data_IF_515978823679
#
_entry.id   IF_515978823679
#
_cell.length_a   1.000
_cell.length_b   1.000
_cell.length_c   1.000
_cell.angle_alpha   90.00
_cell.angle_beta   90.00
_cell.angle_gamma   90.00
#
_symmetry.space_group_name_H-M   'P 1'
#
loop_
_entity.id
_entity.type
_entity.pdbx_description
1 polymer ?
#
# COMPACT_ATOMS: atom_id res chain seq x y z
N UNK A 1 13.81 -12.88 -19.08
CA UNK A 1 13.42 -12.54 -17.30
C UNK A 1 12.64 -11.83 -17.47
N UNK A 2 11.42 -11.71 -17.60
CA UNK A 2 10.71 -10.24 -16.98
C UNK A 2 10.94 -9.99 -15.70
N UNK A 3 11.39 -8.70 -15.67
CA UNK A 3 11.83 -8.27 -14.16
C UNK A 3 10.32 -8.18 -13.08
N UNK A 4 10.18 -8.70 -12.00
CA UNK A 4 9.60 -8.75 -11.08
C UNK A 4 8.60 -6.92 -10.78
N UNK A 5 7.86 -6.96 -10.46
CA UNK A 5 7.40 -5.67 -10.04
C UNK A 5 7.38 -5.53 -8.47
N UNK A 6 7.82 -4.00 -8.40
CA UNK A 6 8.48 -4.08 -6.75
C UNK A 6 7.36 -4.12 -5.90
N UNK A 7 6.91 -4.83 -4.91
CA UNK A 7 5.76 -5.15 -3.78
C UNK A 7 6.05 -4.06 -2.73
N UNK A 8 4.51 -2.91 -2.79
CA UNK A 8 5.38 -1.99 -1.51
C UNK A 8 4.06 -1.74 -0.36
N UNK A 9 4.25 -2.10 0.60
CA UNK A 9 3.58 -1.85 1.59
C UNK A 9 3.47 -0.54 2.14
N UNK A 10 2.39 0.23 2.54
CA UNK A 10 1.78 1.45 3.06
C UNK A 10 0.65 1.45 4.89
N UNK A 11 2.54 2.50 5.43
CA UNK A 11 1.80 2.32 7.11
C UNK A 11 1.22 3.90 7.61
N UNK A 12 0.34 4.02 7.41
CA UNK A 12 0.13 5.50 7.56
C UNK A 12 -0.70 5.81 6.33
N UNK A 13 -1.97 6.50 6.70
CA UNK A 13 -3.03 6.85 5.57
C UNK A 13 -4.01 8.34 6.02
N UNK A 14 -2.81 9.10 6.46
CA UNK A 14 -3.39 10.21 6.70
C UNK A 14 -3.55 11.02 5.56
N UNK A 15 -2.63 12.31 5.74
CA UNK A 15 -2.66 13.54 4.90
C UNK A 15 -1.95 12.88 3.43
N UNK A 16 -0.90 12.74 3.98
CA UNK A 16 0.57 12.11 2.83
C UNK A 16 0.26 11.09 2.13
N UNK A 17 -0.85 10.54 2.56
CA UNK A 17 -1.50 9.30 1.17
C UNK A 17 -1.62 10.05 -0.10
N UNK A 18 -2.15 10.78 -0.41
CA UNK A 18 -2.84 11.47 -1.66
C UNK A 18 -1.05 11.62 -2.65
N UNK A 19 -0.51 12.14 -2.22
CA UNK A 19 0.74 12.23 -3.05
C UNK A 19 1.43 10.95 -3.46
N UNK A 20 1.31 10.24 -2.32
CA UNK A 20 2.56 8.67 -2.29
C UNK A 20 1.38 7.46 -3.31
N UNK A 21 0.08 7.86 -3.35
CA UNK A 21 -1.25 7.03 -4.15
C UNK A 21 -1.38 7.04 -5.54
N UNK A 22 -0.92 8.61 -5.81
CA UNK A 22 -0.78 9.03 -7.22
C UNK A 22 0.53 8.58 -7.80
N UNK A 23 1.61 8.91 -7.26
CA UNK A 23 2.94 8.61 -8.02
C UNK A 23 2.67 6.98 -8.27
N UNK A 24 2.61 6.01 -7.31
CA UNK A 24 2.24 4.71 -6.96
C UNK A 24 1.41 4.25 -8.62
N UNK A 25 0.07 4.85 -8.13
CA UNK A 25 -0.81 4.63 -9.77
C UNK A 25 -0.16 4.91 -11.05
N UNK A 26 0.72 5.98 -11.23
CA UNK A 26 1.73 6.40 -12.33
C UNK A 26 2.35 4.94 -12.59
N UNK A 27 3.12 4.91 -11.51
CA UNK A 27 4.21 3.48 -11.48
C UNK A 27 3.54 2.40 -11.84
N UNK A 28 2.19 1.61 -11.40
CA UNK A 28 1.70 0.38 -11.80
C UNK A 28 2.52 -0.85 -12.46
N UNK A 29 3.48 -0.40 -13.61
CA UNK A 29 3.89 -1.05 -14.43
C UNK A 29 5.33 -1.62 -13.70
N UNK A 30 5.85 -0.82 -12.67
CA UNK A 30 6.78 -1.49 -11.87
C UNK A 30 6.57 -1.41 -10.29
N UNK A 31 6.02 -0.57 -9.77
CA UNK A 31 5.34 -1.09 -8.03
C UNK A 31 3.65 -1.50 -8.12
N UNK A 32 3.86 -2.55 -7.26
CA UNK A 32 2.51 -2.81 -6.99
C UNK A 32 2.32 -2.40 -5.23
N UNK A 33 1.27 -1.56 -5.25
CA UNK A 33 0.90 -1.90 -3.62
C UNK A 33 -0.28 -2.75 -3.15
N UNK A 34 0.79 -3.92 -2.69
CA UNK A 34 0.14 -4.96 -2.04
C UNK A 34 -0.74 -5.05 -0.47
N UNK A 35 -0.60 -4.18 0.13
CA UNK A 35 -1.27 -3.99 1.62
C UNK A 35 -1.19 -2.35 1.85
N UNK A 36 -2.06 -1.65 2.77
CA UNK A 36 -2.00 -0.70 3.29
C UNK A 36 -3.03 -0.70 5.12
N UNK A 37 -2.00 -0.23 5.39
CA UNK A 37 -2.64 -0.05 7.21
C UNK A 37 -2.58 1.65 7.87
N UNK A 38 -3.51 1.86 8.81
CA UNK A 38 -3.66 2.74 9.40
C UNK A 38 -4.32 2.45 10.91
N UNK A 39 -3.57 2.67 12.33
CA UNK A 39 -4.47 2.27 13.05
C UNK A 39 -5.90 2.36 12.85
N UNK A 40 -6.87 4.02 12.42
CA UNK A 40 -7.86 4.47 12.05
C UNK A 40 -8.72 4.03 11.03
N UNK A 41 -9.94 3.01 11.18
CA UNK A 41 -10.33 1.67 10.33
C UNK A 41 -10.95 2.91 9.30
N UNK A 42 -11.52 4.34 9.52
CA UNK A 42 -11.74 4.98 8.58
C UNK A 42 -10.92 5.20 7.48
N UNK A 43 -9.57 5.73 7.51
CA UNK A 43 -8.62 6.38 6.62
C UNK A 43 -8.12 4.54 5.52
N UNK A 44 -8.54 3.48 6.42
CA UNK A 44 -8.18 1.71 5.82
C UNK A 44 -9.21 1.81 5.05
N UNK A 45 -10.55 2.02 4.94
CA UNK A 45 -11.63 2.51 4.04
C UNK A 45 -11.48 3.24 3.29
N UNK A 46 -11.18 4.38 3.35
CA UNK A 46 -10.87 5.31 2.23
C UNK A 46 -9.66 5.26 1.58
N UNK A 47 -8.96 4.50 2.07
CA UNK A 47 -7.64 3.80 1.12
C UNK A 47 -8.11 3.18 0.24
N UNK A 48 -8.95 1.83 0.21
CA UNK A 48 -9.42 0.74 -0.40
C UNK A 48 -10.38 1.71 -1.67
N UNK A 49 -11.18 2.64 -0.97
CA UNK A 49 -12.21 2.80 -2.10
C UNK A 49 -11.76 4.10 -2.72
N UNK A 50 -10.77 5.06 -2.62
CA UNK A 50 -10.38 5.80 -3.74
C UNK A 50 -9.33 5.21 -4.10
N UNK A 51 -8.26 4.65 -4.07
CA UNK A 51 -7.34 3.83 -4.64
C UNK A 51 -7.26 2.88 -4.75
N UNK A 52 -8.14 1.55 -4.12
CA UNK A 52 -8.35 0.52 -4.58
C UNK A 52 -7.38 -0.28 -3.89
N UNK A 53 -6.34 0.26 -3.12
CA UNK A 53 -5.48 -0.46 -2.05
C UNK A 53 -6.36 -1.48 -1.25
N UNK A 54 -5.69 -2.30 -1.32
CA UNK A 54 -6.00 -3.69 -0.51
C UNK A 54 -5.25 -3.47 1.22
N UNK A 55 -6.37 -2.88 1.66
CA UNK A 55 -6.29 -2.75 3.57
C UNK A 55 -6.28 -4.18 3.91
N UNK A 56 -5.46 -3.82 5.08
CA UNK A 56 -5.22 -5.11 6.00
C UNK A 56 -6.13 -4.30 7.62
N UNK A 57 -6.21 -5.39 8.77
CA UNK A 57 -6.46 -5.04 9.79
C UNK A 57 -5.88 -5.01 10.81
N UNK A 58 -4.70 -6.08 10.72
CA UNK A 58 -3.02 -5.60 11.54
C UNK A 58 -2.17 -5.43 11.27
N UNK A 59 -1.32 -4.51 11.90
CA UNK A 59 -0.21 -3.92 10.92
C UNK A 59 0.89 -5.12 10.72
N UNK A 60 0.78 -6.24 11.63
CA UNK A 60 1.67 -7.27 11.50
C UNK A 60 2.10 -7.92 10.49
N UNK A 61 0.64 -7.79 9.97
CA UNK A 61 0.43 -8.59 8.15
C UNK A 61 1.28 -8.13 7.24
N UNK A 62 1.97 -7.01 7.50
CA UNK A 62 2.67 -6.05 6.36
C UNK A 62 3.93 -6.16 6.53
N UNK A 63 4.28 -6.67 8.11
CA UNK A 63 5.75 -7.61 8.72
C UNK A 63 6.08 -8.73 8.07
N UNK A 64 5.03 -9.14 8.33
CA UNK A 64 4.86 -11.16 7.70
C UNK A 64 5.00 -11.57 6.75
N UNK A 65 4.37 -10.49 5.56
CA UNK A 65 4.63 -10.96 4.06
C UNK A 65 5.90 -10.87 3.55
N UNK A 66 6.61 -11.57 3.47
CA UNK A 66 8.04 -12.25 2.45
C UNK A 66 8.14 -11.09 1.42
N UNK A 67 7.12 -11.17 0.44
CA UNK A 67 6.56 -10.78 -1.06
C UNK A 67 6.50 -9.14 -0.53
N UNK A 68 6.48 -8.56 0.36
CA UNK A 68 6.73 -7.37 0.37
C UNK A 68 8.24 -6.57 0.23
N UNK A 69 8.40 -5.94 -0.88
CA UNK A 69 10.14 -5.54 -0.79
C UNK A 69 10.19 -3.85 0.24
N UNK A 70 9.40 -3.30 0.47
CA UNK A 70 9.44 -2.14 0.98
C UNK A 70 7.99 -1.51 2.12
N UNK A 71 8.13 -1.05 2.94
CA UNK A 71 7.21 -0.25 3.72
C UNK A 71 7.74 1.55 4.08
N UNK A 72 6.36 1.95 3.38
CA UNK A 72 6.27 3.37 3.45
C UNK A 72 5.64 4.06 4.36
#
# INVERSE_FOLDING_TARGET
MARRRFEAGIIGLGMALAPHAKALRELRERVRVRAVWSPVAEERQRASQEWGFPAVEEVAALFEDPAIDVLL
#
